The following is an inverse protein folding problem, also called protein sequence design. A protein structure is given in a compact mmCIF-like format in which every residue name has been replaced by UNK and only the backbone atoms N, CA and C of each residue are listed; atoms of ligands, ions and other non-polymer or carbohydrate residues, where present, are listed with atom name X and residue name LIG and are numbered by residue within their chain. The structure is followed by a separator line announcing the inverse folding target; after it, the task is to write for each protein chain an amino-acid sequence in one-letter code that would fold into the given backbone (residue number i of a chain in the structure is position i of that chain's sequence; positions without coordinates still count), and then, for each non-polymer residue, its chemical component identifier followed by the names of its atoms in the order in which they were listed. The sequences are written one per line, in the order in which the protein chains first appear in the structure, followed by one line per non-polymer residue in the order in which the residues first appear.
data_IF_813930999406
#
_entry.id   IF_813930999406
#
_cell.length_a   1.000
_cell.length_b   1.000
_cell.length_c   1.000
_cell.angle_alpha   90.00
_cell.angle_beta   90.00
_cell.angle_gamma   90.00
#
_symmetry.space_group_name_H-M   'P 1'
#
loop_
_entity.id
_entity.type
_entity.pdbx_description
1 polymer ?
#
# COMPACT_ATOMS: atom_id res chain seq x y z
N UNK A 1 16.00 10.58 -3.08
CA UNK A 1 15.19 9.12 -2.54
C UNK A 1 14.22 9.38 -2.88
N UNK A 2 13.24 8.32 -3.49
CA UNK A 2 12.03 8.43 -3.95
C UNK A 2 11.34 8.23 -2.52
N UNK A 3 10.38 8.45 -1.70
CA UNK A 3 9.59 7.95 -0.87
C UNK A 3 7.74 7.69 -0.98
N UNK A 4 7.18 6.33 -0.35
CA UNK A 4 5.87 6.43 -0.52
C UNK A 4 5.80 6.18 0.85
N UNK A 5 4.82 7.33 1.33
CA UNK A 5 3.71 7.24 2.69
C UNK A 5 2.47 7.10 1.95
N UNK A 6 1.89 6.00 2.88
CA UNK A 6 0.87 5.71 3.49
C UNK A 6 -0.09 5.83 4.53
N UNK A 7 -1.05 6.34 5.11
CA UNK A 7 -1.72 6.56 5.98
C UNK A 7 -3.26 6.20 5.97
N UNK A 8 -3.80 5.79 7.11
CA UNK A 8 -5.10 5.29 7.21
C UNK A 8 -5.57 4.63 5.99
N UNK A 9 -5.52 3.33 5.68
CA UNK A 9 -5.72 2.86 4.94
C UNK A 9 -6.36 1.71 5.26
N UNK A 10 -7.86 1.94 5.14
CA UNK A 10 -9.23 1.18 5.52
C UNK A 10 -9.69 0.33 3.86
N UNK A 11 -10.08 -0.77 4.23
CA UNK A 11 -10.93 -1.65 3.06
C UNK A 11 -11.56 -2.60 3.62
N UNK A 12 -12.73 -3.20 3.79
CA UNK A 12 -14.19 -3.84 3.59
C UNK A 12 -14.28 -4.25 2.49
N UNK A 13 -14.95 -5.75 2.55
CA UNK A 13 -15.52 -6.54 1.61
C UNK A 13 -16.98 -6.80 2.13
N UNK A 14 -18.13 -6.48 1.99
CA UNK A 14 -19.72 -6.77 2.65
C UNK A 14 -19.10 -6.28 3.58
N UNK A 15 -19.37 -7.05 5.01
CA UNK A 15 -19.13 -6.78 6.25
C UNK A 15 -17.92 -7.14 7.13
N UNK A 16 -17.16 -7.48 6.20
CA UNK A 16 -15.52 -8.10 6.86
C UNK A 16 -14.78 -6.63 6.64
N UNK A 17 -13.84 -5.99 7.46
CA UNK A 17 -13.07 -5.35 7.60
C UNK A 17 -11.63 -5.65 7.57
N UNK A 18 -11.10 -5.69 6.27
CA UNK A 18 -10.09 -6.27 5.89
C UNK A 18 -8.65 -5.96 6.15
N UNK A 19 -8.68 -4.56 5.71
CA UNK A 19 -7.61 -3.60 6.54
C UNK A 19 -8.14 -2.22 7.03
N UNK A 20 -7.71 -2.09 8.58
CA UNK A 20 -8.09 -1.08 9.53
C UNK A 20 -7.13 -0.11 9.72
N UNK A 21 -7.02 0.92 9.20
CA UNK A 21 -5.80 2.23 9.71
C UNK A 21 -4.61 2.13 9.21
N UNK A 22 -4.20 1.21 8.00
CA UNK A 22 -3.00 0.85 7.88
C UNK A 22 -1.83 1.64 7.46
N UNK A 23 -1.21 1.98 7.99
CA UNK A 23 0.25 3.30 8.25
C UNK A 23 1.71 2.09 7.53
N UNK A 24 1.77 3.02 6.68
CA UNK A 24 3.34 2.16 5.78
C UNK A 24 4.59 3.41 5.31
N UNK A 25 5.53 3.39 5.09
CA UNK A 25 6.49 4.24 4.50
C UNK A 25 7.72 3.22 4.04
N UNK A 26 7.78 3.86 2.73
CA UNK A 26 9.18 3.04 1.97
C UNK A 26 9.64 3.61 1.77
N UNK A 27 11.05 3.68 1.36
CA UNK A 27 12.09 4.37 0.67
C UNK A 27 12.65 3.95 -0.60
N UNK A 28 12.85 4.07 -2.03
CA UNK A 28 13.66 3.55 -2.58
C UNK A 28 15.09 3.34 -2.32
N UNK A 29 15.45 2.16 -2.81
CA UNK A 29 16.79 1.41 -2.14
C UNK A 29 16.47 0.57 -0.83
N UNK A 30 15.26 1.21 -0.03
CA UNK A 30 15.48 -0.01 1.17
C UNK A 30 13.91 -1.27 0.38
N UNK A 31 14.40 -2.36 1.15
CA UNK A 31 13.28 -3.36 1.28
C UNK A 31 12.42 -3.37 2.27
N UNK A 32 10.82 -3.43 1.27
CA UNK A 32 9.65 -3.96 2.74
C UNK A 32 9.07 -4.46 2.73
N UNK A 33 8.99 -5.87 3.38
CA UNK A 33 8.13 -6.65 3.44
C UNK A 33 6.67 -6.69 4.07
N UNK A 34 5.42 -7.22 3.95
CA UNK A 34 4.17 -7.37 4.16
C UNK A 34 3.92 -8.93 4.74
N UNK A 35 4.27 -8.56 6.00
CA UNK A 35 4.08 -9.95 6.49
C UNK A 35 2.71 -10.20 7.42
N UNK A 36 1.64 -11.44 7.59
CA UNK A 36 0.61 -11.45 8.14
C UNK A 36 -0.07 -13.05 7.18
N UNK A 37 -0.38 -13.26 8.59
CA UNK A 37 -1.91 -14.63 8.18
C UNK A 37 -2.44 -14.62 6.70
N UNK A 38 -2.18 -15.98 6.24
CA UNK A 38 -2.81 -16.00 4.74
C UNK A 38 -4.57 -15.31 4.93
N UNK A 39 -5.27 -14.27 4.05
CA UNK A 39 -6.64 -13.50 4.24
C UNK A 39 -6.17 -12.71 5.34
N UNK A 40 -4.93 -12.08 5.28
CA UNK A 40 -4.78 -10.57 6.16
C UNK A 40 -5.25 -9.22 5.19
N UNK A 41 -5.11 -9.65 4.34
CA UNK A 41 -5.06 -8.36 3.26
C UNK A 41 -4.43 -8.15 2.57
N UNK A 42 -3.24 -8.21 2.75
CA UNK A 42 -1.88 -8.00 1.91
C UNK A 42 -1.73 -7.67 0.44
N UNK A 43 -2.10 -8.60 0.14
CA UNK A 43 -2.60 -8.43 -1.55
C UNK A 43 -3.35 -7.36 -1.66
N UNK A 44 -4.59 -7.00 -0.96
CA UNK A 44 -5.47 -5.73 -1.22
C UNK A 44 -4.59 -4.43 -0.77
N UNK A 45 -3.67 -4.64 0.16
CA UNK A 45 -3.05 -3.40 0.33
C UNK A 45 -2.38 -2.94 -0.95
N UNK A 46 -1.61 -4.09 -1.21
CA UNK A 46 -0.44 -4.25 -2.30
C UNK A 46 -1.35 -3.04 -3.81
N UNK A 47 -3.04 -4.21 -3.86
CA UNK A 47 -3.36 -3.24 -4.94
C UNK A 47 -4.22 -1.90 -4.76
N UNK A 48 -4.44 -1.53 -3.51
CA UNK A 48 -4.70 -0.23 -3.31
C UNK A 48 -3.14 0.69 -3.40
N UNK A 49 -1.70 0.55 -2.98
CA UNK A 49 -0.86 1.34 -3.49
C UNK A 49 -0.84 1.20 -5.10
N UNK A 50 -0.78 0.02 -5.55
CA UNK A 50 -0.50 0.08 -6.96
C UNK A 50 -1.98 1.19 -7.66
N UNK A 51 -3.03 1.30 -7.41
CA UNK A 51 -4.40 1.98 -8.30
C UNK A 51 -5.37 0.97 -8.43
N UNK A 52 -4.75 -0.28 -8.52
CA UNK A 52 -5.62 -1.28 -9.06
C UNK A 52 -6.68 -1.64 -8.18
N UNK A 53 -6.78 -0.74 -6.89
CA UNK A 53 -8.35 -1.29 -6.13
C UNK A 53 -8.60 0.35 -5.18
N UNK A 54 -9.18 0.74 -5.03
CA UNK A 54 -9.74 1.66 -3.90
C UNK A 54 -10.25 1.22 -2.83
N UNK A 55 -9.37 2.02 -1.96
CA UNK A 55 -9.58 1.86 -0.38
C UNK A 55 -10.94 2.35 -0.13
N UNK A 56 -11.59 2.05 1.02
CA UNK A 56 -12.84 2.74 1.37
C UNK A 56 -12.29 4.18 2.11
N UNK A 57 -11.59 4.31 2.86
CA UNK A 57 -10.46 5.38 3.15
C UNK A 57 -9.11 5.21 2.97
N UNK A 58 -8.12 5.72 2.50
CA UNK A 58 -6.56 6.38 2.53
C UNK A 58 -6.11 7.57 2.07
N UNK A 59 -4.83 7.53 2.24
CA UNK A 59 -4.09 8.79 2.25
C UNK A 59 -2.74 8.21 1.90
N UNK A 60 -2.46 8.84 0.46
CA UNK A 60 -1.26 8.15 -0.43
C UNK A 60 -0.59 9.30 -0.64
N UNK A 61 0.99 9.48 -0.50
CA UNK A 61 2.22 10.23 -0.60
C UNK A 61 2.93 9.39 -1.67
N UNK A 62 3.42 10.53 -2.56
CA UNK A 62 4.38 10.00 -3.39
C UNK A 62 5.38 11.29 -3.17
N UNK A 63 6.77 11.09 -2.60
CA UNK A 63 7.58 12.56 -2.44
C UNK A 63 7.05 13.45 -2.06
N UNK A 64 6.90 14.63 -2.69
CA UNK A 64 6.15 15.49 -2.25
C UNK A 64 4.38 15.20 -2.33
N UNK A 65 4.02 14.77 -3.50
CA UNK A 65 3.06 15.00 -4.09
C UNK A 65 1.87 13.82 -3.30
N UNK A 66 0.55 14.01 -3.26
CA UNK A 66 -0.66 13.74 -3.05
C UNK A 66 -1.28 12.93 -3.85
N UNK A 67 -1.20 11.55 -3.92
CA UNK A 67 -1.80 10.98 -5.13
C UNK A 67 -3.65 10.49 -4.67
N UNK A 68 -4.05 11.55 -5.07
CA UNK A 68 -5.78 11.47 -4.55
C UNK A 68 -6.69 10.45 -5.75
N UNK A 69 -6.40 10.74 -6.93
CA UNK A 69 -6.86 9.80 -7.74
C UNK A 69 -6.11 8.52 -8.04
N UNK A 70 -7.50 7.23 -8.71
CA UNK A 70 -6.46 6.24 -9.09
C UNK A 70 -5.83 5.80 -9.82
N UNK A 71 -6.01 6.62 -11.38
CA UNK A 71 -5.21 7.12 -12.62
C UNK A 71 -3.95 7.89 -12.06
N UNK A 72 -3.64 8.41 -10.85
CA UNK A 72 -2.65 9.22 -10.76
C UNK A 72 -1.38 7.86 -9.93
N UNK A 73 -1.46 6.77 -9.93
CA UNK A 73 -1.18 5.81 -9.30
C UNK A 73 -0.61 4.56 -10.43
N UNK A 74 -1.56 4.33 -12.02
CA UNK A 74 -1.86 3.91 -12.84
C UNK A 74 -0.34 3.91 -13.70
N UNK A 75 -0.09 5.32 -13.94
CA UNK A 75 0.99 5.82 -14.63
C UNK A 75 2.18 6.21 -14.22
N UNK A 76 2.60 5.56 -13.18
CA UNK A 76 3.89 5.53 -11.96
C UNK A 76 4.18 4.22 -12.19
N UNK A 77 3.69 3.49 -12.94
CA UNK A 77 4.13 1.93 -12.96
C UNK A 77 5.47 1.42 -13.08
N UNK A 78 6.43 2.29 -13.51
CA UNK A 78 7.84 1.99 -13.92
C UNK A 78 8.81 1.43 -12.32
N UNK A 79 8.20 2.50 -11.31
CA UNK A 79 9.04 2.21 -10.38
C UNK A 79 8.20 1.53 -9.02
N UNK A 80 6.81 0.64 -9.37
CA UNK A 80 6.02 -0.02 -9.02
C UNK A 80 6.09 -1.85 -9.52
N UNK A 81 6.12 -1.76 -10.65
CA UNK A 81 6.50 -2.86 -11.60
C UNK A 81 8.03 -3.86 -10.61
N UNK A 82 8.85 -2.74 -10.46
CA UNK A 82 10.32 -3.36 -9.71
C UNK A 82 9.97 -3.43 -8.14
N UNK A 83 8.92 -3.26 -7.65
CA UNK A 83 8.33 -3.58 -6.41
C UNK A 83 8.75 -5.29 -5.98
N UNK A 84 10.16 -5.80 -6.29
CA UNK A 84 10.45 -7.52 -5.93
C UNK A 84 10.75 -6.80 -4.48
N UNK A 85 9.20 -7.77 -3.77
CA UNK A 85 9.59 -7.48 -2.61
C UNK A 85 10.15 -8.66 -1.83
N UNK A 86 11.27 -8.65 -1.46
CA UNK A 86 12.61 -9.76 -0.67
C UNK A 86 12.89 -8.84 0.36
N UNK A 87 12.33 -8.96 1.63
CA UNK A 87 13.03 -9.22 3.03
C UNK A 87 12.73 -7.72 3.44
N UNK A 88 11.66 -7.46 4.45
CA UNK A 88 11.61 -6.54 5.75
C UNK A 88 10.59 -6.41 6.46
N UNK A 89 10.39 -6.71 7.93
CA UNK A 89 9.29 -7.72 8.51
C UNK A 89 8.30 -6.02 8.36
N UNK A 90 7.29 -6.37 8.29
CA UNK A 90 6.43 -5.59 8.55
C UNK A 90 5.02 -6.53 9.22
N UNK A 91 5.13 -6.46 10.48
CA UNK A 91 3.67 -7.07 10.78
C UNK A 91 2.53 -6.73 11.38
N UNK A 92 1.42 -7.03 9.97
CA UNK A 92 0.54 -6.60 10.50
C UNK A 92 -0.94 -7.37 11.63
N UNK A 93 -0.58 -6.77 12.70
CA UNK A 93 -1.30 -6.83 13.49
C UNK A 93 -3.12 -6.66 13.16
N UNK A 94 -3.98 -8.09 13.20
CA UNK A 94 -5.00 -8.39 13.31
C UNK A 94 -5.97 -8.17 14.34
#
# INVERSE_FOLDING_TARGET
MNKLHIDSITKSFGSKKILQDVCLSCETGNITALLGRIGSGKSTLLQIIFGTMKGDSQFIKYNEQVLTKQSDREIRSPIFHKAQCSRSILKLKN
#
